data_IF_573002584801
#
_entry.id   IF_573002584801
#
_cell.length_a   1.000
_cell.length_b   1.000
_cell.length_c   1.000
_cell.angle_alpha   90.00
_cell.angle_beta   90.00
_cell.angle_gamma   90.00
#
_symmetry.space_group_name_H-M   'P 1'
#
loop_
_entity.id
_entity.type
_entity.pdbx_description
1 polymer ?
#
# COMPACT_ATOMS: atom_id res chain seq x y z
N UNK A 1 -33.62 7.00 8.48
CA UNK A 1 -32.52 7.98 7.81
C UNK A 1 -32.80 9.24 6.81
N UNK A 2 -31.96 9.80 6.73
CA UNK A 2 -32.46 11.32 6.15
C UNK A 2 -32.15 10.66 4.56
N UNK A 3 -34.05 11.11 3.99
CA UNK A 3 -33.77 10.75 2.82
C UNK A 3 -32.80 11.98 1.94
N UNK A 4 -32.26 11.00 0.97
CA UNK A 4 -31.34 11.56 0.26
C UNK A 4 -32.14 12.54 -1.05
N UNK A 5 -31.60 13.41 -0.74
CA UNK A 5 -32.52 14.60 -2.10
C UNK A 5 -31.74 14.07 -2.95
N UNK A 6 -32.32 13.47 -4.18
CA UNK A 6 -31.32 12.68 -5.06
C UNK A 6 -31.37 14.03 -6.14
N UNK A 7 -29.62 13.93 -6.17
CA UNK A 7 -29.39 15.07 -7.39
C UNK A 7 -29.64 14.91 -8.50
N UNK A 8 -31.06 15.38 -9.56
CA UNK A 8 -31.43 15.49 -10.45
C UNK A 8 -30.52 15.51 -12.02
N UNK A 9 -29.58 15.27 -11.76
CA UNK A 9 -28.10 15.06 -12.88
C UNK A 9 -28.33 13.44 -12.66
N UNK A 10 -28.76 12.84 -13.57
CA UNK A 10 -28.63 11.55 -14.07
C UNK A 10 -27.51 11.31 -14.65
N UNK A 11 -27.02 12.08 -16.00
CA UNK A 11 -25.69 11.78 -15.95
C UNK A 11 -24.28 12.53 -15.80
N UNK A 12 -24.87 13.26 -14.42
CA UNK A 12 -23.25 13.56 -13.60
C UNK A 12 -22.81 12.20 -13.05
N UNK A 13 -21.72 11.91 -13.61
CA UNK A 13 -20.68 10.75 -13.25
C UNK A 13 -20.49 11.09 -11.02
N UNK A 14 -20.13 12.15 -11.31
CA UNK A 14 -19.91 12.22 -9.98
C UNK A 14 -21.24 12.00 -8.50
N UNK A 15 -22.39 12.42 -9.20
CA UNK A 15 -23.69 12.65 -8.42
C UNK A 15 -23.55 11.15 -8.09
N UNK A 16 -23.63 10.43 -9.37
CA UNK A 16 -24.54 8.68 -9.54
C UNK A 16 -22.85 8.41 -8.22
N UNK A 17 -22.03 8.85 -8.23
CA UNK A 17 -20.80 7.49 -7.56
C UNK A 17 -21.09 8.44 -6.11
N UNK A 18 -21.49 9.52 -5.56
CA UNK A 18 -21.95 9.81 -4.61
C UNK A 18 -23.27 9.22 -3.74
N UNK A 19 -23.57 8.54 -4.52
CA UNK A 19 -24.98 7.75 -4.39
C UNK A 19 -24.54 6.47 -3.70
N UNK A 20 -23.54 5.97 -4.27
CA UNK A 20 -22.58 4.89 -3.11
C UNK A 20 -21.80 5.24 -2.86
N UNK A 21 -20.67 5.78 -2.48
CA UNK A 21 -19.58 6.70 -2.03
C UNK A 21 -19.69 7.60 -1.14
N UNK A 22 -20.56 8.66 -1.49
CA UNK A 22 -20.73 9.70 -0.92
C UNK A 22 -20.93 9.83 0.75
N UNK A 23 -21.06 8.57 1.47
CA UNK A 23 -21.56 8.33 2.70
C UNK A 23 -20.05 8.21 3.60
N UNK A 24 -19.64 8.98 4.81
CA UNK A 24 -18.59 8.60 4.70
C UNK A 24 -17.76 7.57 5.45
N UNK A 25 -18.71 6.19 6.30
CA UNK A 25 -18.55 5.73 6.18
C UNK A 25 -17.93 4.17 5.48
N UNK A 26 -19.24 4.77 3.99
CA UNK A 26 -18.93 3.56 3.07
C UNK A 26 -17.45 3.65 2.34
N UNK A 27 -16.51 4.99 2.29
CA UNK A 27 -15.18 4.58 2.09
C UNK A 27 -13.98 4.11 3.32
N UNK A 28 -14.23 4.60 4.86
CA UNK A 28 -14.02 3.73 6.08
C UNK A 28 -14.48 2.19 6.20
N UNK A 29 -15.31 1.96 5.23
CA UNK A 29 -15.06 0.46 5.50
C UNK A 29 -14.71 0.09 4.11
N UNK A 30 -14.54 0.40 3.15
CA UNK A 30 -13.42 0.13 1.97
C UNK A 30 -11.86 -0.02 2.42
N UNK A 31 -11.88 1.30 2.89
CA UNK A 31 -10.21 1.80 4.18
C UNK A 31 -10.15 0.10 4.51
N UNK A 32 -11.00 -0.34 5.63
CA UNK A 32 -10.25 -1.26 6.65
C UNK A 32 -10.71 -2.50 5.96
N UNK A 33 -11.63 -2.79 4.56
CA UNK A 33 -11.52 -4.38 4.08
C UNK A 33 -10.33 -4.09 3.46
N UNK A 34 -9.37 -2.85 2.50
CA UNK A 34 -8.06 -3.14 2.02
C UNK A 34 -7.01 -3.61 2.78
N UNK A 35 -7.30 -3.19 4.42
CA UNK A 35 -6.20 -3.64 5.35
C UNK A 35 -6.59 -5.09 5.78
N UNK A 36 -7.59 -5.77 5.19
CA UNK A 36 -7.68 -7.08 5.93
C UNK A 36 -8.93 -7.22 6.79
N UNK A 37 -9.32 -6.20 6.94
CA UNK A 37 -10.75 -6.00 7.85
C UNK A 37 -11.80 -6.32 7.16
N UNK A 38 -12.20 -8.20 7.45
CA UNK A 38 -13.55 -8.61 6.66
C UNK A 38 -14.01 -9.25 7.38
N UNK A 39 -14.20 -9.24 8.93
CA UNK A 39 -15.21 -9.72 9.68
C UNK A 39 -16.07 -8.44 10.53
N UNK A 40 -17.18 -9.07 10.13
CA UNK A 40 -17.98 -7.65 10.65
C UNK A 40 -17.98 -7.51 12.19
N UNK A 41 -17.44 -7.99 12.73
CA UNK A 41 -17.48 -7.22 14.37
C UNK A 41 -15.96 -6.93 14.40
N UNK A 42 -15.14 -7.12 13.96
CA UNK A 42 -13.97 -6.48 13.33
C UNK A 42 -13.78 -5.34 13.06
N UNK A 43 -14.94 -5.35 11.46
CA UNK A 43 -15.30 -3.92 11.19
C UNK A 43 -16.07 -2.89 12.39
N UNK A 44 -17.08 -3.61 12.74
CA UNK A 44 -17.72 -2.75 14.36
C UNK A 44 -16.85 -2.24 14.78
N UNK A 45 -15.74 -3.05 15.37
CA UNK A 45 -14.78 -2.49 16.66
C UNK A 45 -14.01 -1.38 15.86
N UNK A 46 -13.34 -1.29 14.69
CA UNK A 46 -12.72 -0.50 13.94
C UNK A 46 -13.06 0.73 13.60
N UNK A 47 -13.98 0.89 13.43
CA UNK A 47 -14.94 1.96 12.68
C UNK A 47 -16.06 2.30 14.12
N UNK A 48 -15.84 2.37 15.54
CA UNK A 48 -16.84 2.43 16.28
C UNK A 48 -18.04 2.47 15.50
N UNK A 49 -18.86 1.75 15.01
CA UNK A 49 -20.72 2.08 14.37
C UNK A 49 -21.07 1.44 15.01
N UNK A 50 -22.52 1.61 15.25
CA UNK A 50 -23.56 0.74 15.69
C UNK A 50 -23.40 -0.33 14.50
N UNK A 51 -24.05 -1.68 15.34
CA UNK A 51 -23.83 -2.78 14.32
C UNK A 51 -25.11 -2.59 13.34
N UNK A 52 -26.11 -1.73 13.40
CA UNK A 52 -27.42 -1.60 12.78
C UNK A 52 -26.57 -0.72 11.48
N UNK A 53 -26.29 0.18 11.94
CA UNK A 53 -26.00 1.20 10.69
C UNK A 53 -24.83 0.58 10.04
N UNK A 54 -23.68 -0.42 10.68
CA UNK A 54 -22.97 -1.45 9.48
C UNK A 54 -23.76 -2.28 9.08
N UNK A 55 -24.75 -2.92 9.55
CA UNK A 55 -25.37 -3.98 8.37
C UNK A 55 -25.93 -3.81 7.87
N UNK A 56 -26.54 -2.26 7.23
CA UNK A 56 -27.31 -1.45 6.79
C UNK A 56 -26.05 -0.86 5.21
N UNK A 57 -24.84 -0.67 5.87
CA UNK A 57 -23.97 0.17 5.02
C UNK A 57 -23.42 -1.28 4.58
N UNK A 58 -23.04 -2.48 4.87
CA UNK A 58 -22.12 -3.64 4.18
C UNK A 58 -23.42 -4.03 3.11
N UNK A 59 -24.85 -4.11 3.51
CA UNK A 59 -25.76 -4.72 2.43
C UNK A 59 -25.99 -3.44 1.53
N UNK A 60 -25.55 -2.75 1.22
CA UNK A 60 -25.70 -1.60 0.40
C UNK A 60 -24.46 -1.88 -0.54
N UNK A 61 -23.03 -2.43 0.21
CA UNK A 61 -22.37 -2.06 -0.22
C UNK A 61 -22.34 -3.66 -1.55
N UNK A 62 -22.69 -5.04 -0.71
CA UNK A 62 -23.23 -6.08 -1.65
C UNK A 62 -23.92 -5.80 -2.49
N UNK A 63 -25.34 -4.90 -2.79
CA UNK A 63 -25.95 -4.94 -3.27
C UNK A 63 -25.59 -4.05 -4.13
N UNK A 64 -24.38 -2.81 -4.33
CA UNK A 64 -23.99 -2.49 -5.50
C UNK A 64 -22.57 -3.07 -5.94
N UNK A 65 -22.13 -4.00 -6.05
CA UNK A 65 -21.15 -4.69 -6.04
C UNK A 65 -20.01 -3.88 -5.71
N UNK A 66 -19.50 -3.56 -4.77
CA UNK A 66 -18.22 -3.00 -4.28
C UNK A 66 -17.63 -3.80 -3.54
N UNK A 67 -18.55 -4.71 -2.40
CA UNK A 67 -17.97 -5.98 -1.76
C UNK A 67 -18.81 -7.08 -2.22
N UNK A 68 -18.25 -8.41 -1.74
CA UNK A 68 -18.54 -9.49 -2.02
C UNK A 68 -18.99 -9.88 -0.87
N UNK A 69 -20.27 -10.74 -0.40
CA UNK A 69 -19.94 -11.46 0.93
C UNK A 69 -20.18 -13.18 0.76
N UNK A 70 -18.79 -13.55 1.16
CA UNK A 70 -18.25 -14.99 0.94
C UNK A 70 -17.80 -15.76 2.25
N UNK A 71 -18.66 -16.56 2.72
CA UNK A 71 -18.45 -17.71 3.78
C UNK A 71 -17.27 -18.26 3.91
N UNK A 72 -16.87 -18.09 4.97
CA UNK A 72 -15.29 -18.58 5.76
C UNK A 72 -15.18 -19.62 6.66
N UNK A 73 -16.92 -19.78 7.62
CA UNK A 73 -17.44 -21.32 8.14
C UNK A 73 -18.28 -21.42 7.54
N UNK A 74 -18.87 -23.03 7.86
CA UNK A 74 -20.25 -23.84 7.19
C UNK A 74 -20.73 -24.03 8.63
N UNK A 75 -20.16 -24.29 9.45
CA UNK A 75 -20.73 -24.76 10.74
C UNK A 75 -20.61 -23.72 11.81
N UNK A 76 -21.56 -23.35 12.70
CA UNK A 76 -22.48 -22.01 11.89
C UNK A 76 -22.12 -21.41 10.56
N UNK A 77 -22.70 -20.98 9.55
CA UNK A 77 -21.97 -20.38 8.59
C UNK A 77 -21.65 -19.22 8.48
N UNK A 78 -20.47 -18.72 8.76
CA UNK A 78 -20.12 -17.13 8.70
C UNK A 78 -19.39 -16.69 7.53
N UNK A 79 -19.90 -14.99 7.61
CA UNK A 79 -19.64 -14.46 6.31
C UNK A 79 -18.56 -13.61 6.77
N UNK A 80 -17.75 -12.92 5.43
CA UNK A 80 -16.84 -12.18 5.72
C UNK A 80 -17.15 -11.38 4.47
N UNK A 81 -16.60 -9.71 4.12
CA UNK A 81 -16.75 -8.82 3.13
C UNK A 81 -15.20 -8.41 2.21
N UNK A 82 -15.41 -8.93 1.32
CA UNK A 82 -14.18 -9.04 0.29
C UNK A 82 -14.52 -7.54 -0.88
N UNK A 83 -13.51 -6.91 -1.00
CA UNK A 83 -12.94 -6.02 -2.12
C UNK A 83 -13.64 -6.72 -3.56
N UNK A 84 -14.48 -6.51 -4.12
CA UNK A 84 -14.54 -7.00 -5.68
C UNK A 84 -13.75 -6.09 -6.76
N UNK A 85 -13.41 -6.48 -7.59
CA UNK A 85 -12.55 -5.49 -8.87
C UNK A 85 -13.41 -3.73 -8.16
N UNK A 86 -14.50 -4.07 -8.49
CA UNK A 86 -14.96 -2.37 -8.69
C UNK A 86 -15.09 -1.71 -7.15
N UNK A 87 -14.92 -2.50 -5.99
CA UNK A 87 -14.66 -2.07 -4.70
C UNK A 87 -12.61 -1.69 -4.57
N UNK A 88 -11.94 -2.66 -5.14
CA UNK A 88 -11.03 -2.10 -5.74
C UNK A 88 -10.30 -0.73 -6.39
N UNK A 89 -11.21 -0.63 -7.35
CA UNK A 89 -11.13 1.01 -8.06
C UNK A 89 -11.67 2.05 -7.48
N UNK A 90 -12.02 1.83 -5.76
CA UNK A 90 -11.86 3.10 -4.82
C UNK A 90 -10.46 3.26 -4.27
N UNK A 91 -9.61 2.39 -4.45
CA UNK A 91 -8.77 2.44 -3.55
C UNK A 91 -7.33 4.14 -4.33
N UNK A 92 -7.91 4.21 -5.32
CA UNK A 92 -7.39 6.02 -5.83
C UNK A 92 -7.73 6.87 -5.02
N UNK A 93 -9.15 6.84 -4.78
CA UNK A 93 -10.09 7.79 -3.88
C UNK A 93 -9.44 7.76 -2.69
N UNK A 94 -9.09 6.73 -1.93
CA UNK A 94 -9.16 6.54 -0.78
C UNK A 94 -7.16 7.30 -0.50
N UNK A 95 -6.92 6.84 -1.52
CA UNK A 95 -5.22 7.92 -1.52
C UNK A 95 -5.28 9.32 -1.99
N UNK A 96 -6.23 9.69 -2.82
CA UNK A 96 -6.10 10.99 -3.01
C UNK A 96 -7.15 11.94 -1.90
N UNK A 97 -8.19 10.86 -0.79
CA UNK A 97 -8.27 11.84 0.10
C UNK A 97 -7.20 11.86 1.49
N UNK A 98 -6.67 10.85 1.61
CA UNK A 98 -5.22 10.70 2.34
C UNK A 98 -4.32 11.98 1.64
N UNK A 99 -3.92 12.30 0.53
CA UNK A 99 -2.59 13.43 0.08
C UNK A 99 -3.40 14.61 0.75
N UNK A 100 -4.78 14.94 0.38
CA UNK A 100 -5.47 15.82 0.68
C UNK A 100 -5.97 16.04 1.76
N UNK A 101 -6.02 14.94 2.80
CA UNK A 101 -5.67 15.44 4.31
C UNK A 101 -4.66 15.28 4.98
N UNK A 102 -3.42 14.97 4.58
CA UNK A 102 -2.61 14.87 4.65
C UNK A 102 -1.58 16.21 4.18
N UNK A 103 -2.11 16.91 3.28
CA UNK A 103 -1.71 18.50 3.04
C UNK A 103 -3.37 19.62 3.81
N UNK A 104 -3.72 19.17 3.74
CA UNK A 104 -5.03 20.81 3.88
C UNK A 104 -5.45 20.39 5.36
N UNK A 105 -5.17 19.29 6.27
CA UNK A 105 -5.79 19.29 7.31
C UNK A 105 -4.80 18.87 8.25
N UNK A 106 -3.81 17.91 8.16
CA UNK A 106 -2.46 17.69 8.52
C UNK A 106 -1.09 18.34 8.60
N UNK A 107 -1.62 19.60 7.35
CA UNK A 107 -0.10 20.42 7.25
C UNK A 107 1.43 20.18 6.58
N UNK A 108 0.91 18.68 5.35
CA UNK A 108 2.23 17.85 5.35
C UNK A 108 2.38 17.71 4.24
N UNK A 109 1.61 18.54 3.56
CA UNK A 109 1.68 18.21 1.64
C UNK A 109 2.19 18.95 1.04
N UNK A 110 3.69 18.75 1.22
CA UNK A 110 4.55 19.31 0.35
C UNK A 110 4.81 18.20 -0.82
N UNK A 111 5.29 19.00 -2.36
CA UNK A 111 5.82 17.94 -2.87
C UNK A 111 7.22 17.30 -2.96
N UNK A 112 7.18 16.60 -1.65
CA UNK A 112 8.20 15.41 -0.96
C UNK A 112 8.09 14.37 -1.49
N UNK A 113 9.33 13.50 -1.62
CA UNK A 113 9.43 12.00 -1.63
C UNK A 113 10.01 11.44 -0.20
N UNK A 114 10.04 12.23 0.60
CA UNK A 114 10.57 12.34 1.92
C UNK A 114 9.50 12.99 3.04
N UNK A 115 9.95 12.52 4.25
CA UNK A 115 9.48 13.31 5.45
C UNK A 115 10.46 13.62 6.80
N UNK A 116 10.26 14.34 7.53
CA UNK A 116 10.40 15.15 8.65
C UNK A 116 10.63 13.32 9.66
N UNK A 117 10.79 13.10 10.84
CA UNK A 117 11.11 11.85 11.84
C UNK A 117 10.40 12.17 12.64
N UNK A 118 9.49 13.83 12.94
CA UNK A 118 8.19 14.04 13.81
C UNK A 118 7.09 14.50 12.73
N UNK A 119 6.72 13.96 11.64
CA UNK A 119 5.60 13.79 10.61
C UNK A 119 4.50 12.68 11.36
N UNK A 120 3.32 13.04 11.10
CA UNK A 120 2.41 12.17 11.25
C UNK A 120 2.06 10.88 10.14
N UNK A 121 3.12 11.39 8.95
CA UNK A 121 2.80 10.23 7.91
C UNK A 121 4.31 9.44 8.50
N UNK A 122 4.55 9.87 9.50
CA UNK A 122 6.24 8.59 9.36
C UNK A 122 5.92 8.12 11.15
N UNK A 123 5.21 8.68 11.94
CA UNK A 123 4.33 8.32 13.42
C UNK A 123 3.55 6.64 12.46
N UNK A 124 2.82 6.84 11.67
CA UNK A 124 1.83 5.77 10.77
C UNK A 124 2.46 4.81 10.37
N UNK A 125 3.84 5.29 9.49
CA UNK A 125 4.48 3.93 9.17
C UNK A 125 5.09 3.24 10.61
N UNK A 126 5.47 4.13 11.69
CA UNK A 126 5.89 3.49 12.74
C UNK A 126 4.55 2.16 13.26
N UNK A 127 3.51 2.83 13.31
CA UNK A 127 2.47 2.10 13.76
C UNK A 127 1.88 0.71 13.07
N UNK A 128 2.78 0.54 12.02
CA UNK A 128 2.73 -0.94 11.05
C UNK A 128 3.38 -1.59 11.69
N UNK A 129 4.59 -1.58 12.59
CA UNK A 129 5.46 -2.53 13.69
C UNK A 129 4.06 -3.43 14.47
N UNK A 130 3.83 -4.89 14.44
CA UNK A 130 3.42 -5.43 14.79
C UNK A 130 2.10 -5.87 14.38
N UNK A 131 1.48 -4.98 13.42
CA UNK A 131 0.50 -5.04 12.23
C UNK A 131 0.52 -6.28 11.69
N UNK A 132 0.06 -6.94 10.49
CA UNK A 132 -0.54 -7.85 9.47
C UNK A 132 -0.61 -6.61 8.10
N UNK A 133 0.08 -7.54 7.18
CA UNK A 133 0.31 -6.99 5.72
C UNK A 133 -0.54 -7.87 5.41
N UNK A 134 -2.16 -7.16 4.68
CA UNK A 134 -2.86 -8.47 4.29
C UNK A 134 -2.57 -9.07 3.31
N UNK A 135 -3.02 -10.42 3.17
CA UNK A 135 -3.16 -11.31 1.72
C UNK A 135 -4.21 -9.98 0.91
N UNK A 136 -3.09 -9.92 -0.44
CA UNK A 136 -3.41 -9.47 -1.46
C UNK A 136 -2.18 -9.57 -2.67
N UNK A 137 -2.41 -9.52 -4.06
CA UNK A 137 -1.50 -9.41 -4.80
C UNK A 137 -0.91 -8.31 -5.08
N UNK A 138 0.36 -8.06 -6.09
CA UNK A 138 0.82 -7.60 -6.95
C UNK A 138 1.32 -7.85 -8.07
N UNK A 139 1.15 -6.87 -9.04
CA UNK A 139 1.23 -7.53 -10.67
C UNK A 139 3.17 -7.61 -10.78
N UNK A 140 4.01 -9.26 -10.91
CA UNK A 140 5.34 -9.21 -11.14
C UNK A 140 5.88 -8.14 -12.55
N UNK A 141 6.90 -8.69 -12.74
CA UNK A 141 7.43 -7.90 -14.19
C UNK A 141 7.01 -8.78 -15.23
N UNK A 142 6.68 -10.06 -14.94
CA UNK A 142 5.71 -11.05 -16.38
C UNK A 142 4.43 -10.61 -16.23
N UNK A 143 4.04 -9.76 -15.28
CA UNK A 143 2.39 -9.38 -15.47
C UNK A 143 1.13 -10.43 -14.52
N UNK A 144 2.41 -11.19 -14.30
CA UNK A 144 1.55 -12.34 -13.36
C UNK A 144 1.11 -11.78 -11.44
N UNK A 145 0.29 -12.31 -11.08
CA UNK A 145 -0.18 -11.78 -9.61
C UNK A 145 0.50 -12.40 -8.53
N UNK A 146 1.93 -12.07 -7.50
CA UNK A 146 2.42 -12.60 -6.64
C UNK A 146 2.32 -11.55 -5.19
N UNK A 147 2.37 -12.62 -4.74
CA UNK A 147 2.46 -12.05 -3.08
C UNK A 147 3.68 -11.18 -2.45
N UNK A 148 3.55 -9.86 -1.81
CA UNK A 148 4.38 -9.38 -1.24
C UNK A 148 5.25 -9.55 -0.01
N UNK A 149 4.88 -10.59 0.77
CA UNK A 149 5.42 -11.27 1.44
C UNK A 149 5.63 -12.83 1.02
N UNK A 150 6.87 -13.24 1.08
CA UNK A 150 7.40 -14.56 0.57
C UNK A 150 6.82 -15.75 1.54
N UNK A 151 6.58 -17.29 0.87
CA UNK A 151 6.67 -17.95 1.94
C UNK A 151 7.65 -19.04 2.24
N UNK A 152 8.73 -18.82 1.24
CA UNK A 152 9.73 -19.53 0.98
C UNK A 152 10.91 -18.98 1.74
N UNK A 153 10.89 -18.11 2.54
CA UNK A 153 11.69 -17.32 3.02
C UNK A 153 10.82 -16.99 4.65
N UNK A 154 11.95 -17.26 5.71
CA UNK A 154 11.20 -16.86 7.49
C UNK A 154 10.78 -15.06 7.36
N UNK A 155 11.38 -14.33 6.32
CA UNK A 155 11.29 -12.56 6.42
C UNK A 155 11.28 -12.06 4.82
N UNK A 156 10.38 -11.50 4.81
CA UNK A 156 10.50 -10.27 3.68
C UNK A 156 10.55 -9.29 4.02
N UNK A 157 12.16 -8.53 3.08
CA UNK A 157 12.46 -7.38 3.11
C UNK A 157 11.66 -6.24 2.04
N UNK A 158 10.83 -5.89 2.19
CA UNK A 158 9.65 -5.27 1.19
C UNK A 158 10.03 -3.30 1.13
N UNK A 159 10.96 -3.19 0.31
CA UNK A 159 11.55 -1.58 0.04
C UNK A 159 10.99 -1.02 -1.04
N UNK A 160 9.91 -0.08 -0.72
CA UNK A 160 9.22 0.65 -1.33
C UNK A 160 9.72 2.05 -1.95
N UNK A 161 10.20 2.34 -3.36
CA UNK A 161 10.43 3.47 -3.96
C UNK A 161 9.68 4.39 -5.04
N UNK A 162 9.89 5.67 -4.64
CA UNK A 162 9.62 6.20 -5.61
C UNK A 162 9.28 6.35 -7.20
N UNK A 163 10.38 5.67 -7.30
CA UNK A 163 10.20 5.12 -9.22
C UNK A 163 11.65 5.23 -9.03
N UNK A 164 12.04 4.42 -10.32
CA UNK A 164 13.42 4.11 -10.98
C UNK A 164 13.78 3.53 -12.25
N UNK A 165 14.12 4.58 -13.21
CA UNK A 165 14.11 4.36 -14.56
C UNK A 165 15.56 3.45 -15.32
N UNK A 166 15.09 2.83 -16.21
CA UNK A 166 15.93 2.31 -17.64
C UNK A 166 16.64 3.53 -17.69
N UNK A 167 16.04 4.39 -18.33
CA UNK A 167 16.22 5.70 -19.13
C UNK A 167 16.22 7.20 -18.79
N UNK A 168 16.83 8.40 -18.79
CA UNK A 168 16.74 9.21 -18.01
C UNK A 168 15.69 10.03 -18.96
N UNK A 169 15.23 9.63 -20.19
CA UNK A 169 14.20 10.43 -20.56
C UNK A 169 12.69 9.72 -20.48
N UNK A 170 12.72 8.92 -19.60
CA UNK A 170 11.96 7.83 -18.81
C UNK A 170 10.96 8.54 -17.42
N UNK A 171 12.14 9.13 -17.00
CA UNK A 171 12.09 10.38 -15.76
C UNK A 171 11.36 10.68 -15.65
N UNK A 172 10.10 11.27 -14.81
CA UNK A 172 9.11 12.22 -15.21
C UNK A 172 9.79 13.96 -15.01
N UNK A 173 8.91 14.72 -15.52
CA UNK A 173 9.76 16.39 -15.37
C UNK A 173 9.72 16.80 -14.01
N UNK A 174 10.97 17.52 -13.91
CA UNK A 174 11.35 17.83 -12.30
C UNK A 174 11.46 17.12 -10.94
N UNK A 175 11.68 15.46 -11.46
CA UNK A 175 11.92 14.54 -10.81
C UNK A 175 13.49 14.65 -10.13
N UNK A 176 14.52 15.14 -10.75
CA UNK A 176 15.81 15.25 -10.01
C UNK A 176 15.64 16.24 -8.42
N UNK A 177 14.58 17.03 -8.87
CA UNK A 177 13.78 18.50 -8.10
C UNK A 177 13.66 18.22 -6.58
N UNK A 178 12.93 16.85 -7.05
CA UNK A 178 12.24 16.27 -6.03
C UNK A 178 12.91 15.42 -4.60
N UNK A 179 12.87 16.26 -3.14
CA UNK A 179 13.33 15.69 -2.42
C UNK A 179 13.31 14.32 -2.07
N UNK A 180 14.15 13.50 -1.86
CA UNK A 180 13.70 12.15 -1.40
C UNK A 180 13.53 11.20 -2.93
N UNK A 181 13.40 11.95 -4.06
CA UNK A 181 12.95 11.36 -5.48
C UNK A 181 14.49 10.54 -5.90
N UNK A 182 15.31 11.14 -5.93
CA UNK A 182 16.66 10.85 -6.39
C UNK A 182 17.07 9.39 -5.64
N UNK A 183 18.05 8.41 -6.32
CA UNK A 183 18.14 7.36 -5.23
C UNK A 183 17.88 6.08 -5.44
N UNK A 184 16.82 6.06 -5.85
CA UNK A 184 16.03 4.77 -6.28
C UNK A 184 16.61 3.72 -6.97
N UNK A 185 18.29 3.65 -7.92
CA UNK A 185 18.60 3.17 -8.46
C UNK A 185 20.00 2.54 -7.21
N UNK A 186 20.71 3.91 -6.82
CA UNK A 186 21.34 3.40 -5.65
C UNK A 186 20.62 2.24 -4.40
N UNK A 187 19.71 2.55 -4.39
CA UNK A 187 18.62 1.72 -3.12
C UNK A 187 18.74 0.41 -3.95
N UNK A 188 18.15 0.21 -5.10
CA UNK A 188 18.39 -1.17 -5.83
C UNK A 188 19.40 -1.73 -5.92
N UNK A 189 20.10 -1.05 -6.46
CA UNK A 189 21.38 -2.09 -6.42
C UNK A 189 22.37 -2.57 -4.85
N UNK A 190 22.11 -1.41 -4.05
CA UNK A 190 22.42 -1.99 -2.83
C UNK A 190 22.17 -3.11 -2.23
N UNK A 191 20.87 -3.13 -2.21
CA UNK A 191 20.12 -4.61 -2.44
C UNK A 191 20.43 -5.61 -2.76
N UNK A 192 20.72 -5.15 -4.74
CA UNK A 192 21.13 -6.27 -5.42
C UNK A 192 22.64 -6.86 -4.71
N UNK A 193 23.25 -6.07 -4.44
CA UNK A 193 24.76 -6.04 -4.32
C UNK A 193 25.01 -7.14 -2.70
N UNK A 194 23.98 -6.52 -2.07
CA UNK A 194 23.94 -7.10 -0.59
C UNK A 194 22.81 -8.39 -0.87
N UNK A 195 22.64 -9.23 -1.64
CA UNK A 195 21.14 -10.18 -1.81
C UNK A 195 22.48 -11.34 -1.10
N UNK A 196 23.07 -11.89 -1.40
CA UNK A 196 23.65 -12.94 -0.64
C UNK A 196 23.21 -12.66 0.75
N UNK A 197 23.90 -11.77 1.34
CA UNK A 197 23.77 -11.21 3.25
C UNK A 197 22.21 -11.51 3.33
N UNK A 198 21.12 -10.84 2.79
CA UNK A 198 20.00 -11.26 2.67
C UNK A 198 19.69 -12.74 3.02
N UNK A 199 19.77 -13.10 1.87
CA UNK A 199 19.62 -14.67 1.53
C UNK A 199 20.32 -15.41 2.97
N UNK A 200 21.54 -15.35 3.26
CA UNK A 200 22.53 -16.08 4.44
C UNK A 200 21.77 -16.21 5.77
N UNK A 201 20.71 -14.83 5.83
CA UNK A 201 20.01 -14.07 7.41
C UNK A 201 18.42 -15.03 7.23
N UNK A 202 18.24 -15.74 5.80
CA UNK A 202 16.88 -16.06 6.39
C UNK A 202 15.88 -15.32 5.42
N UNK A 203 16.18 -14.15 4.88
CA UNK A 203 15.54 -13.20 3.94
C UNK A 203 15.41 -13.27 2.72
N UNK A 204 14.34 -12.94 1.94
CA UNK A 204 14.09 -12.23 0.40
C UNK A 204 13.89 -11.29 0.52
N UNK A 205 14.46 -10.52 -0.46
CA UNK A 205 14.20 -8.92 -1.51
C UNK A 205 12.82 -9.03 -1.84
N UNK A 206 11.92 -7.92 -1.61
CA UNK A 206 11.10 -7.55 -2.95
C UNK A 206 11.39 -6.03 -2.98
N UNK A 207 11.18 -5.51 -4.32
CA UNK A 207 11.07 -3.97 -4.86
C UNK A 207 9.90 -3.71 -4.78
N UNK A 208 9.12 -2.70 -4.24
CA UNK A 208 7.76 -2.31 -4.57
C UNK A 208 7.68 -0.89 -4.94
N UNK A 209 6.66 -0.35 -6.23
CA UNK A 209 6.69 1.13 -6.65
C UNK A 209 5.46 1.23 -7.44
N UNK A 210 5.16 2.04 -7.86
CA UNK A 210 3.80 2.50 -8.51
C UNK A 210 3.76 2.66 -10.42
N UNK A 211 5.41 2.47 -10.26
CA UNK A 211 5.57 1.96 -12.23
C UNK A 211 4.84 0.60 -12.34
N UNK A 212 4.54 0.86 -13.80
CA UNK A 212 4.37 0.00 -14.36
C UNK A 212 4.97 -1.43 -14.39
N UNK A 213 4.52 -2.67 -14.69
CA UNK A 213 5.47 -3.93 -14.73
C UNK A 213 6.43 -3.44 -15.91
N UNK A 214 6.18 -3.15 -16.92
CA UNK A 214 6.88 -2.68 -18.40
C UNK A 214 8.61 -1.86 -18.09
N UNK A 215 8.22 -0.81 -16.89
CA UNK A 215 9.06 -0.11 -16.62
C UNK A 215 10.15 -0.41 -15.62
N UNK A 216 9.16 -1.42 -14.40
CA UNK A 216 10.15 -1.83 -13.52
C UNK A 216 10.93 -3.13 -14.40
N UNK A 217 10.31 -3.67 -15.47
CA UNK A 217 11.40 -5.03 -16.00
C UNK A 217 12.15 -4.30 -16.81
N UNK A 218 11.72 -2.95 -17.49
CA UNK A 218 13.02 -2.18 -18.28
C UNK A 218 14.20 -2.13 -17.28
N UNK A 219 14.15 -1.41 -16.22
CA UNK A 219 14.38 -1.37 -15.13
C UNK A 219 15.64 -2.18 -14.69
N UNK A 220 14.63 -3.45 -13.86
CA UNK A 220 15.33 -4.79 -13.53
C UNK A 220 16.67 -5.15 -14.30
N UNK A 221 16.35 -5.27 -15.79
CA UNK A 221 17.34 -5.38 -17.05
C UNK A 221 18.17 -4.77 -16.55
N UNK A 222 18.39 -3.47 -17.02
CA UNK A 222 18.99 -2.59 -16.98
C UNK A 222 20.54 -2.65 -16.04
N UNK A 223 19.81 -2.58 -14.65
CA UNK A 223 20.66 -2.93 -13.18
C UNK A 223 20.77 -4.13 -13.33
N UNK A 224 20.48 -5.21 -13.87
CA UNK A 224 20.66 -6.63 -13.76
C UNK A 224 20.22 -6.92 -12.32
N UNK A 225 19.23 -6.62 -11.95
CA UNK A 225 18.44 -6.79 -10.48
C UNK A 225 18.05 -8.51 -10.49
N UNK A 226 18.47 -9.40 -9.36
CA UNK A 226 18.41 -10.56 -8.99
C UNK A 226 17.11 -10.98 -8.55
N UNK A 227 16.10 -10.09 -7.70
CA UNK A 227 14.86 -10.41 -6.67
C UNK A 227 13.84 -9.66 -7.63
N UNK A 228 12.73 -10.09 -7.41
CA UNK A 228 11.25 -9.55 -7.83
C UNK A 228 10.87 -7.67 -7.45
N UNK A 229 10.56 -7.71 -8.32
CA UNK A 229 10.05 -5.67 -8.66
C UNK A 229 8.75 -6.26 -8.70
N UNK A 230 7.86 -5.62 -7.88
CA UNK A 230 6.23 -5.90 -7.72
C UNK A 230 5.40 -4.42 -8.05
N UNK A 231 4.71 -4.28 -9.17
CA UNK A 231 4.10 -2.86 -9.63
C UNK A 231 2.57 -2.62 -8.58
N UNK A 232 3.11 -1.96 -7.94
CA UNK A 232 1.54 -1.15 -7.00
C UNK A 232 1.11 -0.33 -8.04
N UNK A 233 0.88 -0.30 -9.15
CA UNK A 233 -0.06 0.64 -10.10
C UNK A 233 -1.40 0.70 -9.68
N UNK A 234 -1.67 -0.23 -9.33
CA UNK A 234 -3.52 -0.20 -8.54
C UNK A 234 -3.42 0.56 -6.98
N UNK A 235 -2.27 0.80 -6.69
CA UNK A 235 -2.11 1.68 -5.13
C UNK A 235 -3.46 0.37 -4.33
N UNK A 236 -3.18 -0.99 -4.64
CA UNK A 236 -3.27 -1.92 -3.36
C UNK A 236 -2.60 -2.05 -2.08
N UNK A 237 -1.03 -2.26 -2.20
CA UNK A 237 -0.17 -2.29 -0.83
C UNK A 237 -0.50 -0.72 -0.31
N UNK A 238 -0.08 -0.07 -1.08
CA UNK A 238 -0.02 1.91 -0.89
C UNK A 238 -1.44 1.43 0.44
N UNK A 239 -2.69 1.44 -0.56
CA UNK A 239 -3.94 2.02 0.14
C UNK A 239 -3.88 0.82 1.32
N UNK A 240 -3.98 -0.18 1.34
CA UNK A 240 -4.11 -1.24 2.31
C UNK A 240 -2.75 -1.12 3.88
N UNK A 241 -1.42 -0.48 3.42
CA UNK A 241 -0.80 0.15 4.39
C UNK A 241 -0.87 1.76 4.75
N UNK A 242 -1.75 2.31 3.72
CA UNK A 242 -1.61 3.64 4.49
C UNK A 242 -0.40 3.81 3.81
N UNK A 243 0.12 3.32 3.10
CA UNK A 243 1.53 4.01 2.64
C UNK A 243 2.17 5.48 2.45
N UNK A 244 2.91 6.33 2.69
CA UNK A 244 3.44 7.73 2.57
C UNK A 244 3.07 7.71 0.81
N UNK A 245 2.36 8.70 0.72
CA UNK A 245 2.61 8.93 -0.78
C UNK A 245 3.09 10.53 -1.37
N UNK A 246 3.47 10.93 -2.89
CA UNK A 246 3.77 12.29 -2.87
C UNK A 246 2.95 12.17 -4.58
N UNK A 247 2.45 12.99 -5.33
CA UNK A 247 1.44 13.17 -6.70
C UNK A 247 2.76 14.01 -7.26
N UNK A 248 3.21 13.28 -8.58
CA UNK A 248 3.94 14.27 -9.33
C UNK A 248 3.92 13.42 -11.03
N UNK A 249 3.38 14.63 -11.98
CA UNK A 249 3.04 14.48 -13.34
C UNK A 249 1.99 13.63 -13.30
N UNK A 250 1.21 13.88 -12.42
CA UNK A 250 -0.78 13.35 -12.49
C UNK A 250 -0.39 11.71 -11.70
N UNK A 251 0.49 11.13 -11.50
CA UNK A 251 0.31 9.44 -10.86
C UNK A 251 1.02 10.16 -9.36
N UNK A 252 0.23 9.43 -8.40
CA UNK A 252 0.70 8.98 -6.76
C UNK A 252 1.72 7.80 -7.11
N UNK A 253 2.72 8.60 -6.04
CA UNK A 253 3.93 7.57 -6.25
C UNK A 253 4.30 7.49 -4.42
N UNK A 254 4.69 5.68 -4.06
CA UNK A 254 5.18 5.64 -2.98
C UNK A 254 6.42 6.68 -2.42
N UNK A 255 6.51 6.78 -1.18
CA UNK A 255 7.58 7.89 -0.35
C UNK A 255 8.27 6.42 0.01
N UNK A 256 9.90 7.02 -0.27
CA UNK A 256 10.94 5.82 0.45
C UNK A 256 10.81 5.21 1.68
N UNK A 257 10.34 4.11 1.83
CA UNK A 257 10.36 3.32 2.91
C UNK A 257 10.89 1.58 2.46
N UNK A 258 11.10 1.38 3.98
CA UNK A 258 11.22 -0.30 4.02
C UNK A 258 10.91 -1.20 4.71
N UNK A 259 9.71 -1.83 4.56
CA UNK A 259 9.71 -2.89 5.91
C UNK A 259 9.91 -4.28 5.98
N UNK A 260 10.41 -4.74 7.11
CA UNK A 260 10.75 -6.00 7.38
C UNK A 260 9.57 -6.93 7.59
N UNK A 261 9.21 -8.10 7.08
CA UNK A 261 7.64 -8.39 6.76
C UNK A 261 8.09 -10.03 7.26
N UNK A 262 7.88 -10.99 8.75
CA UNK A 262 8.16 -12.20 9.16
C UNK A 262 6.93 -13.12 8.38
N UNK A 263 6.93 -14.07 8.19
CA UNK A 263 6.32 -15.73 7.30
C UNK A 263 4.94 -15.48 7.81
N UNK A 264 4.40 -14.77 8.76
CA UNK A 264 3.03 -14.84 9.48
C UNK A 264 2.50 -13.50 9.02
N UNK A 265 3.05 -12.68 8.34
CA UNK A 265 2.80 -11.42 7.55
C UNK A 265 2.81 -10.23 8.14
N UNK A 266 3.32 -10.33 9.70
CA UNK A 266 3.82 -9.46 10.85
C UNK A 266 4.92 -8.73 10.16
N UNK A 267 4.74 -6.95 10.36
CA UNK A 267 6.03 -6.37 10.19
C UNK A 267 6.31 -6.00 11.41
N UNK A 268 7.63 -6.80 11.67
CA UNK A 268 8.98 -6.87 12.84
C UNK A 268 9.47 -5.35 12.59
N UNK A 269 9.71 -5.13 11.53
CA UNK A 269 10.16 -3.62 11.24
C UNK A 269 10.11 -2.17 10.59
N UNK A 270 9.94 -1.10 10.49
CA UNK A 270 9.49 -0.28 9.69
C UNK A 270 10.65 0.24 9.67
N UNK A 271 11.17 1.42 8.23
CA UNK A 271 12.40 2.47 8.48
C UNK A 271 12.03 3.54 7.42
N UNK A 272 11.56 4.65 8.15
CA UNK A 272 10.96 5.85 7.35
C UNK A 272 10.64 6.79 8.16
N UNK A 273 11.65 8.26 7.82
CA UNK A 273 11.70 8.58 6.80
C UNK A 273 13.31 8.20 6.21
N UNK A 274 13.36 7.39 5.38
CA UNK A 274 15.17 7.12 4.57
C UNK A 274 15.68 8.83 4.15
N UNK A 275 16.89 8.66 4.59
CA UNK A 275 17.81 10.23 4.33
C UNK A 275 18.69 9.59 3.76
N UNK A 276 19.29 8.35 4.65
CA UNK A 276 20.31 7.56 4.14
C UNK A 276 19.74 6.50 3.43
N UNK A 277 20.23 6.01 2.27
CA UNK A 277 20.19 4.28 1.71
C UNK A 277 21.10 3.44 1.97
N UNK A 278 21.59 3.82 2.05
CA UNK A 278 23.01 2.64 2.62
C UNK A 278 22.74 2.52 4.03
N UNK A 279 22.60 3.27 4.83
CA UNK A 279 22.27 3.18 6.13
C UNK A 279 21.10 2.10 6.52
N UNK A 280 19.66 2.93 5.78
CA UNK A 280 18.64 2.28 5.68
C UNK A 280 18.78 0.43 5.18
N UNK A 281 19.78 0.09 4.10
CA UNK A 281 19.88 -0.67 3.63
C UNK A 281 20.59 -1.95 4.79
N UNK A 282 21.47 -1.30 5.59
CA UNK A 282 22.10 -2.04 6.84
C UNK A 282 21.29 -2.35 7.66
N UNK A 283 20.44 -1.20 8.04
CA UNK A 283 19.33 -1.52 9.31
C UNK A 283 18.48 -2.34 9.02
N UNK A 284 17.97 -2.37 7.37
CA UNK A 284 16.91 -3.54 7.46
C UNK A 284 17.53 -4.98 7.69
N UNK A 285 18.45 -5.25 7.00
CA UNK A 285 19.77 -6.50 7.18
C UNK A 285 19.75 -6.81 8.88
N UNK A 286 20.38 -5.58 9.70
CA UNK A 286 20.40 -5.62 10.90
C UNK A 286 19.18 -6.38 11.35
N UNK A 287 18.13 -5.93 11.60
CA UNK A 287 16.82 -5.74 11.90
C UNK A 287 16.26 -7.63 11.41
N UNK A 288 16.65 -8.01 10.15
CA UNK A 288 16.40 -9.66 9.92
C UNK A 288 17.35 -10.73 10.91
N UNK A 289 18.65 -10.03 10.75
CA UNK A 289 19.49 -11.06 11.57
C UNK A 289 18.97 -10.89 13.02
N UNK A 290 18.55 -9.65 13.77
CA UNK A 290 17.86 -9.32 15.10
C UNK A 290 16.86 -10.27 14.96
N UNK A 291 15.91 -10.31 14.24
CA UNK A 291 14.66 -11.50 14.32
C UNK A 291 15.04 -13.20 14.92
N UNK A 292 16.05 -13.17 13.59
CA UNK A 292 16.49 -14.57 13.13
C UNK A 292 17.36 -15.40 14.40
N UNK A 293 17.64 -14.57 15.57
CA UNK A 293 19.07 -14.57 15.74
C UNK A 293 18.07 -15.31 17.67
N UNK A 294 17.20 -15.14 17.67
CA UNK A 294 16.28 -15.48 18.74
C UNK A 294 15.29 -16.98 19.25
#
# INVERSE_FOLDING_TARGET
MPQRTRLHDEHCAIAQALDVVGDWWTLLIVRDAARGVHRFDALQRELGMSRKVLAERLKLLVETGVLTREPYQDRPVRYEYRLTPRGRALLPVLIALQDWGDTWVLGEGETTATATEGSGEAERVRELVGTKVPELHLTDLDGEPRDPVARESAYTVLYCFPGAYARKESCPPGWAGIPGAPGCTLESCTYRDRLAEFTAAGATVHGVSTQRPDEQRAFADKERLRFPLLSDADLTLTAALRLPTFRTAGVSRIKRLTLVVDRDRTVIEALYPITDIEASVRAALEAVRRAGGG
#
